data_IF_998395442563
#
_entry.id   IF_998395442563
#
_cell.length_a   1.000
_cell.length_b   1.000
_cell.length_c   1.000
_cell.angle_alpha   90.00
_cell.angle_beta   90.00
_cell.angle_gamma   90.00
#
_symmetry.space_group_name_H-M   'P 1'
#
loop_
_entity.id
_entity.type
_entity.pdbx_description
1 polymer ?
#
# COMPACT_ATOMS: atom_id res chain seq x y z
N UNK A 1 -60.00 14.29 35.55
CA UNK A 1 -59.42 13.51 34.70
C UNK A 1 -58.62 13.47 33.68
N UNK A 2 -57.96 12.92 34.20
CA UNK A 2 -56.75 13.63 33.16
C UNK A 2 -55.71 12.32 32.68
N UNK A 3 -55.98 11.88 31.36
CA UNK A 3 -55.33 10.85 30.61
C UNK A 3 -54.11 11.33 30.50
N UNK A 4 -53.16 10.68 30.77
CA UNK A 4 -51.55 10.84 30.75
C UNK A 4 -51.43 9.48 29.42
N UNK A 5 -50.88 10.48 28.27
CA UNK A 5 -50.43 9.86 27.38
C UNK A 5 -49.05 9.25 27.15
N UNK A 6 -48.76 8.01 27.35
CA UNK A 6 -47.18 7.69 27.08
C UNK A 6 -46.83 7.57 26.03
N UNK A 7 -45.72 8.65 25.35
CA UNK A 7 -45.00 8.62 24.66
C UNK A 7 -43.64 7.59 24.66
N UNK A 8 -43.99 6.30 24.09
CA UNK A 8 -43.00 5.24 23.70
C UNK A 8 -42.02 5.93 22.39
N UNK A 9 -40.84 6.22 22.49
CA UNK A 9 -39.91 6.45 21.61
C UNK A 9 -39.44 5.35 21.23
N UNK A 10 -40.02 4.53 19.85
CA UNK A 10 -39.30 3.81 19.38
C UNK A 10 -37.91 3.96 18.97
N UNK A 11 -36.97 3.52 19.73
CA UNK A 11 -35.28 3.55 19.05
C UNK A 11 -35.79 2.54 18.61
N UNK A 12 -35.40 3.18 16.87
CA UNK A 12 -35.45 2.38 15.87
C UNK A 12 -34.05 1.81 16.37
N UNK A 13 -33.98 0.68 16.43
CA UNK A 13 -32.88 -0.65 16.38
C UNK A 13 -32.70 -0.33 15.08
N UNK A 14 -31.25 -0.19 14.59
CA UNK A 14 -30.37 -0.61 13.19
C UNK A 14 -30.15 -1.94 13.48
N UNK A 15 -31.35 -2.25 12.34
CA UNK A 15 -31.14 -3.96 12.10
C UNK A 15 -29.95 -3.94 11.12
N UNK A 16 -29.20 -4.56 11.87
CA UNK A 16 -27.77 -5.31 10.96
C UNK A 16 -28.19 -5.59 9.62
N UNK A 17 -27.28 -5.41 8.63
CA UNK A 17 -27.70 -5.45 7.02
C UNK A 17 -28.07 -7.08 7.31
N UNK A 18 -28.75 -7.50 5.98
CA UNK A 18 -28.79 -9.43 6.21
C UNK A 18 -28.11 -10.19 5.28
N UNK A 19 -27.68 -8.89 3.92
CA UNK A 19 -26.86 -9.42 3.31
C UNK A 19 -25.44 -8.61 2.95
N UNK A 20 -24.53 -8.75 2.16
CA UNK A 20 -23.61 -7.92 1.53
C UNK A 20 -22.48 -8.43 0.50
N UNK A 21 -21.72 -7.97 -0.27
CA UNK A 21 -21.06 -8.58 -1.30
C UNK A 21 -19.62 -8.81 -1.15
N UNK A 22 -18.96 -9.71 -1.33
CA UNK A 22 -18.02 -10.27 -1.27
C UNK A 22 -16.95 -10.51 -2.64
N UNK A 23 -15.83 -10.13 -2.97
CA UNK A 23 -15.37 -10.47 -4.21
C UNK A 23 -14.31 -12.14 -3.70
N UNK A 24 -14.30 -13.15 -5.01
CA UNK A 24 -13.52 -14.24 -4.77
C UNK A 24 -13.15 -14.23 -5.49
N UNK A 25 -11.91 -15.42 -5.49
CA UNK A 25 -10.97 -15.72 -6.82
C UNK A 25 -11.23 -16.81 -7.30
N UNK A 26 -12.00 -16.32 -8.58
CA UNK A 26 -12.59 -17.55 -9.31
C UNK A 26 -11.90 -18.74 -10.52
N UNK A 27 -10.72 -17.96 -10.32
CA UNK A 27 -9.63 -19.20 -10.92
C UNK A 27 -8.41 -18.42 -11.11
N UNK A 28 -7.24 -19.18 -10.76
CA UNK A 28 -5.97 -18.64 -10.43
C UNK A 28 -5.37 -18.11 -12.06
N UNK A 29 -4.81 -17.47 -12.45
CA UNK A 29 -4.14 -17.22 -13.80
C UNK A 29 -3.01 -17.41 -14.11
N UNK A 30 -2.83 -18.17 -15.37
CA UNK A 30 -1.33 -18.04 -15.33
C UNK A 30 -0.13 -17.00 -15.82
N UNK A 31 -0.91 -15.89 -15.83
CA UNK A 31 -0.39 -14.66 -15.99
C UNK A 31 -1.28 -13.40 -15.30
N UNK A 32 -0.97 -12.22 -15.87
CA UNK A 32 -1.58 -11.33 -15.35
C UNK A 32 -3.31 -11.13 -15.82
N UNK A 33 -3.94 -11.42 -14.14
CA UNK A 33 -5.46 -11.72 -13.88
C UNK A 33 -6.44 -10.48 -15.26
N UNK A 34 -7.15 -11.10 -15.77
CA UNK A 34 -8.43 -10.58 -16.00
C UNK A 34 -9.99 -10.37 -15.02
N UNK A 35 -10.64 -9.86 -15.65
CA UNK A 35 -11.63 -9.73 -14.64
C UNK A 35 -12.41 -10.62 -14.23
N UNK A 36 -12.50 -11.90 -15.25
CA UNK A 36 -13.09 -13.36 -15.71
C UNK A 36 -12.13 -13.93 -14.49
N UNK A 37 -11.48 -13.98 -13.79
CA UNK A 37 -10.86 -14.31 -12.53
C UNK A 37 -11.26 -13.86 -11.29
N UNK A 38 -12.33 -12.86 -11.08
CA UNK A 38 -12.83 -12.50 -9.96
C UNK A 38 -14.60 -12.50 -10.02
N UNK A 39 -15.07 -13.60 -8.86
CA UNK A 39 -16.29 -13.21 -8.90
C UNK A 39 -17.15 -12.61 -7.47
N UNK A 40 -18.24 -11.12 -8.05
CA UNK A 40 -18.64 -10.52 -7.03
C UNK A 40 -19.98 -11.43 -6.60
N UNK A 41 -19.85 -11.75 -5.40
CA UNK A 41 -21.23 -12.49 -4.88
C UNK A 41 -21.84 -11.99 -3.07
N UNK A 42 -23.37 -11.98 -3.64
CA UNK A 42 -24.01 -11.23 -2.77
C UNK A 42 -23.96 -12.57 -1.44
N UNK A 43 -23.49 -12.27 -0.14
CA UNK A 43 -23.72 -13.39 0.70
C UNK A 43 -24.58 -12.63 2.45
N UNK A 44 -24.95 -13.75 3.35
CA UNK A 44 -25.47 -13.49 3.94
C UNK A 44 -24.87 -13.01 5.28
N UNK A 45 -24.87 -11.85 5.87
CA UNK A 45 -24.30 -11.48 7.55
C UNK A 45 -24.43 -12.15 8.25
N UNK A 46 -23.71 -12.88 8.84
CA UNK A 46 -24.31 -13.29 10.58
C UNK A 46 -24.32 -12.33 11.37
N UNK A 47 -24.96 -12.52 12.62
CA UNK A 47 -24.90 -11.55 13.46
C UNK A 47 -23.86 -12.35 14.64
N UNK A 48 -22.62 -11.67 15.03
CA UNK A 48 -21.87 -11.38 15.95
C UNK A 48 -21.97 -12.30 16.92
N UNK A 49 -21.09 -13.47 17.39
CA UNK A 49 -21.77 -14.81 18.27
C UNK A 49 -20.79 -13.86 19.28
N UNK A 50 -20.61 -14.61 21.13
CA UNK A 50 -20.07 -14.05 22.06
C UNK A 50 -18.69 -14.73 21.42
N UNK A 51 -17.85 -13.32 21.99
CA UNK A 51 -16.52 -13.02 21.26
C UNK A 51 -16.38 -12.05 19.55
N UNK A 52 -17.50 -12.27 19.18
CA UNK A 52 -16.86 -11.57 17.72
C UNK A 52 -17.88 -10.15 18.02
N UNK A 53 -17.25 -9.73 16.89
CA UNK A 53 -17.87 -8.17 16.20
C UNK A 53 -18.23 -8.64 14.56
N UNK A 54 -18.99 -7.60 14.64
CA UNK A 54 -19.81 -7.44 13.26
C UNK A 54 -19.18 -5.94 12.54
N UNK A 55 -18.10 -5.89 11.22
CA UNK A 55 -17.72 -4.41 10.85
C UNK A 55 -17.94 -4.12 9.72
N UNK A 56 -18.49 -3.24 9.37
CA UNK A 56 -18.79 -2.59 8.21
C UNK A 56 -17.55 -2.09 7.60
N UNK A 57 -17.10 -2.61 6.43
CA UNK A 57 -16.20 -1.91 5.68
C UNK A 57 -16.34 -0.05 5.08
N UNK A 58 -15.55 0.03 5.31
CA UNK A 58 -15.40 1.26 5.17
C UNK A 58 -14.68 2.34 3.82
N UNK A 59 -13.30 1.52 3.93
CA UNK A 59 -12.23 1.34 2.68
C UNK A 59 -11.33 0.23 2.81
N UNK A 60 -10.90 -0.13 1.88
CA UNK A 60 -10.33 -1.15 1.20
C UNK A 60 -9.00 -0.86 0.55
N UNK A 61 -8.30 -1.40 1.34
CA UNK A 61 -6.59 -0.92 0.35
C UNK A 61 -6.36 -2.06 -1.10
N UNK A 62 -6.03 -1.59 -1.85
CA UNK A 62 -5.47 -2.04 -3.00
C UNK A 62 -3.84 -1.80 -3.04
N UNK A 63 -3.33 -3.29 -3.23
CA UNK A 63 -1.89 -3.43 -3.68
C UNK A 63 -1.17 -4.57 -4.89
N UNK A 64 0.02 -4.32 -5.05
CA UNK A 64 0.20 -4.84 -6.30
C UNK A 64 0.65 -6.19 -5.91
N UNK A 65 1.19 -6.41 -4.60
CA UNK A 65 1.25 -7.21 -3.95
C UNK A 65 0.31 -8.75 -3.97
N UNK A 66 -0.69 -8.19 -4.34
CA UNK A 66 -1.56 -9.26 -4.52
C UNK A 66 -1.73 -9.76 -5.48
N UNK A 67 -1.26 -9.82 -6.75
CA UNK A 67 -0.85 -9.97 -7.89
C UNK A 67 0.05 -11.24 -7.65
N UNK A 68 0.67 -11.42 -6.70
CA UNK A 68 1.58 -12.87 -6.17
C UNK A 68 0.43 -13.78 -4.96
N UNK A 69 -0.50 -12.94 -4.61
CA UNK A 69 -1.74 -14.19 -3.84
C UNK A 69 -2.26 -14.58 -4.73
N UNK A 70 -2.69 -13.63 -6.04
CA UNK A 70 -3.40 -14.41 -6.61
C UNK A 70 -3.04 -15.80 -7.67
N UNK A 71 -1.72 -15.60 -8.58
CA UNK A 71 -1.10 -16.39 -9.40
C UNK A 71 -0.69 -17.07 -8.19
N UNK A 72 -0.19 -17.03 -6.66
CA UNK A 72 0.37 -18.54 -5.98
C UNK A 72 1.80 -18.41 -6.12
N UNK A 73 2.57 -17.14 -6.77
CA UNK A 73 4.15 -17.25 -6.94
C UNK A 73 4.42 -16.17 -6.06
N UNK A 74 4.34 -16.76 -4.28
CA UNK A 74 4.73 -15.91 -3.59
C UNK A 74 5.59 -16.47 -2.81
N UNK A 75 6.85 -15.79 -2.45
CA UNK A 75 7.58 -16.31 -1.72
C UNK A 75 7.43 -15.98 0.25
N UNK A 76 6.89 -14.58 -0.30
CA UNK A 76 6.29 -14.33 1.33
C UNK A 76 5.56 -14.80 2.10
N UNK A 77 5.84 -14.93 3.75
CA UNK A 77 5.34 -15.61 4.19
C UNK A 77 3.72 -15.32 4.50
N UNK A 78 2.87 -15.36 3.79
CA UNK A 78 1.17 -15.13 3.53
C UNK A 78 0.76 -16.14 2.96
N UNK A 79 -0.37 -16.11 3.04
CA UNK A 79 -1.27 -17.62 2.39
C UNK A 79 -1.73 -16.75 1.03
N UNK A 80 -1.79 -17.53 -0.01
CA UNK A 80 -2.10 -17.17 -1.09
C UNK A 80 -3.44 -17.22 -1.33
N UNK A 81 -4.07 -16.40 -1.85
CA UNK A 81 -5.75 -16.58 -2.22
C UNK A 81 -6.27 -17.79 -2.77
N UNK A 82 -7.05 -18.35 -2.25
CA UNK A 82 -7.47 -19.78 -2.73
C UNK A 82 -8.68 -19.90 -3.63
N UNK A 83 -8.75 -20.70 -4.56
CA UNK A 83 -10.11 -20.52 -5.68
C UNK A 83 -11.45 -20.80 -5.27
N UNK A 84 -12.19 -19.97 -5.24
CA UNK A 84 -13.73 -20.09 -4.41
C UNK A 84 -13.94 -19.31 -3.60
N UNK A 85 -12.93 -19.19 -2.94
CA UNK A 85 -12.78 -18.18 -1.59
C UNK A 85 -12.31 -16.54 -1.47
N UNK A 86 -13.56 -16.31 -0.38
CA UNK A 86 -13.30 -14.78 -0.77
C UNK A 86 -11.80 -14.14 -0.31
N UNK A 87 -11.45 -13.04 -1.15
CA UNK A 87 -10.13 -12.72 -1.05
C UNK A 87 -9.76 -11.49 0.67
N UNK A 88 -7.95 -11.66 0.83
CA UNK A 88 -8.37 -10.95 2.04
C UNK A 88 -7.24 -9.70 1.34
N UNK A 89 -7.14 -8.30 3.06
CA UNK A 89 -6.93 -7.31 2.30
C UNK A 89 -6.47 -6.77 3.66
N UNK A 90 -5.92 -5.90 3.56
CA UNK A 90 -5.81 -4.69 4.82
C UNK A 90 -7.38 -3.47 4.50
N UNK A 91 -8.10 -3.51 5.70
CA UNK A 91 -9.60 -2.31 5.88
C UNK A 91 -9.51 -1.99 6.63
N UNK A 92 -9.68 -0.59 7.01
CA UNK A 92 -10.89 0.08 7.86
C UNK A 92 -12.15 -0.11 7.65
N UNK A 93 -12.86 -0.07 8.88
CA UNK A 93 -14.35 -0.29 8.52
C UNK A 93 -15.00 0.11 10.35
N UNK A 94 -16.28 0.27 10.31
CA UNK A 94 -16.86 0.69 11.88
C UNK A 94 -17.35 -0.95 12.14
N UNK A 95 -17.10 -0.57 13.72
CA UNK A 95 -17.87 -1.76 14.39
C UNK A 95 -19.43 -1.31 14.48
N UNK A 96 -20.31 -2.30 13.30
CA UNK A 96 -21.80 -2.24 13.59
C UNK A 96 -22.57 -2.92 14.74
N UNK A 97 -22.09 -4.15 14.82
CA UNK A 97 -22.45 -4.73 16.07
C UNK A 97 -21.23 -6.04 17.16
N UNK A 98 -21.24 -5.42 18.34
CA UNK A 98 -20.19 -6.50 19.01
C UNK A 98 -21.20 -7.13 19.94
N UNK A 99 -20.15 -8.66 20.19
CA UNK A 99 -20.69 -9.27 20.90
C UNK A 99 -19.74 -9.59 21.97
N UNK A 100 -18.71 -8.85 21.93
CA UNK A 100 -17.79 -8.93 22.81
C UNK A 100 -17.05 -7.23 23.58
N UNK A 101 -16.75 -7.42 24.99
CA UNK A 101 -16.61 -6.50 25.69
C UNK A 101 -15.54 -4.84 25.68
N UNK A 102 -14.35 -5.71 24.13
CA UNK A 102 -13.18 -5.07 23.96
C UNK A 102 -13.32 -3.91 22.89
N UNK A 103 -14.71 -4.08 22.06
CA UNK A 103 -15.34 -3.09 21.11
C UNK A 103 -16.17 -2.99 21.22
N UNK A 104 -16.47 -1.57 20.50
CA UNK A 104 -17.67 -0.83 20.86
C UNK A 104 -18.07 -0.31 19.35
N UNK A 105 -20.04 -0.30 19.38
CA UNK A 105 -20.76 -0.06 18.07
C UNK A 105 -19.72 1.47 17.64
N UNK A 106 -19.48 2.01 16.57
CA UNK A 106 -19.21 3.16 16.16
C UNK A 106 -17.51 3.20 16.33
N UNK A 107 -16.87 2.39 16.77
CA UNK A 107 -15.77 2.77 16.57
C UNK A 107 -14.79 2.29 16.00
N UNK A 108 -13.63 2.92 14.85
CA UNK A 108 -13.22 2.62 13.94
C UNK A 108 -12.29 1.71 14.27
N UNK A 109 -12.05 0.67 13.32
CA UNK A 109 -10.91 -0.46 13.34
C UNK A 109 -10.40 -1.03 12.32
N UNK A 110 -9.13 -1.25 11.91
CA UNK A 110 -8.62 -1.87 10.94
C UNK A 110 -8.12 -3.18 11.29
N UNK A 111 -8.16 -4.29 10.05
CA UNK A 111 -8.44 -5.43 10.06
C UNK A 111 -7.76 -5.92 8.37
N UNK A 112 -7.68 -7.03 8.34
CA UNK A 112 -6.92 -7.82 7.01
C UNK A 112 -8.70 -8.43 6.36
N UNK A 113 -9.39 -8.13 7.12
CA UNK A 113 -10.82 -8.86 5.77
C UNK A 113 -11.59 -7.98 5.15
N UNK A 114 -10.54 -7.36 4.59
CA UNK A 114 -11.08 -6.95 2.90
C UNK A 114 -11.74 -7.47 2.01
N UNK A 115 -12.07 -6.96 0.48
CA UNK A 115 -12.65 -7.71 -0.34
C UNK A 115 -14.26 -8.00 -0.39
N UNK A 116 -15.10 -7.69 1.17
CA UNK A 116 -16.01 -7.66 1.47
C UNK A 116 -16.37 -6.65 2.47
N UNK A 117 -18.49 -6.55 1.91
CA UNK A 117 -18.82 -5.08 2.68
C UNK A 117 -18.66 -5.77 4.27
N UNK A 118 -19.20 -6.33 4.57
CA UNK A 118 -18.93 -6.80 6.27
C UNK A 118 -17.88 -7.62 6.40
N UNK A 119 -17.40 -7.99 7.64
CA UNK A 119 -16.18 -8.90 8.24
C UNK A 119 -17.29 -9.16 9.62
N UNK A 120 -17.49 -10.47 9.74
CA UNK A 120 -17.37 -10.80 11.25
C UNK A 120 -16.28 -11.98 11.38
N UNK A 121 -15.84 -11.50 12.88
CA UNK A 121 -14.75 -12.79 13.57
C UNK A 121 -14.64 -12.05 14.93
N UNK A 122 -13.58 -13.07 15.39
CA UNK A 122 -13.27 -12.61 16.76
C UNK A 122 -13.04 -11.26 16.74
N UNK A 123 -13.03 -10.40 17.68
CA UNK A 123 -12.68 -9.32 18.25
C UNK A 123 -10.82 -9.11 18.21
N UNK A 124 -10.65 -10.20 18.51
CA UNK A 124 -9.03 -10.02 18.78
C UNK A 124 -8.07 -9.52 17.45
N UNK A 125 -9.05 -10.08 16.06
CA UNK A 125 -8.86 -10.22 15.12
C UNK A 125 -8.93 -8.21 14.34
N UNK A 126 -9.46 -7.88 15.25
CA UNK A 126 -9.69 -6.09 15.06
C UNK A 126 -8.95 -5.32 15.63
N UNK A 127 -8.13 -4.45 15.33
CA UNK A 127 -7.39 -3.31 15.55
C UNK A 127 -8.12 -2.08 16.16
N UNK A 128 -8.48 -1.98 17.30
CA UNK A 128 -8.88 -0.26 17.06
C UNK A 128 -7.88 1.07 16.42
N UNK A 129 -8.41 1.88 15.97
CA UNK A 129 -7.75 3.44 15.47
C UNK A 129 -8.40 4.56 16.20
N UNK A 130 -7.89 5.14 15.84
CA UNK A 130 -8.37 7.15 16.98
C UNK A 130 -8.74 7.26 15.00
N UNK A 131 -10.00 7.93 15.36
CA UNK A 131 -10.73 8.22 14.22
C UNK A 131 -9.89 9.90 13.96
N UNK A 132 -9.43 10.79 15.28
CA UNK A 132 -8.66 11.74 15.23
C UNK A 132 -7.05 11.94 14.58
N UNK A 133 -6.87 10.51 14.68
CA UNK A 133 -5.23 10.92 14.32
C UNK A 133 -4.65 11.28 12.72
N UNK A 134 -5.77 10.96 11.47
CA UNK A 134 -5.20 11.63 10.38
C UNK A 134 -6.90 12.34 9.66
N UNK A 135 -6.15 13.02 9.14
CA UNK A 135 -7.13 13.99 8.12
C UNK A 135 -8.27 13.43 7.90
N UNK A 136 -8.22 12.32 6.61
CA UNK A 136 -8.66 10.67 6.05
C UNK A 136 -8.55 9.74 7.58
N UNK A 137 -9.64 9.16 7.26
CA UNK A 137 -9.57 7.78 7.61
C UNK A 137 -8.74 6.26 6.68
N UNK A 138 -8.97 6.62 5.81
CA UNK A 138 -7.88 5.74 4.63
C UNK A 138 -6.73 5.85 4.67
N UNK A 139 -6.28 6.94 5.38
CA UNK A 139 -4.63 6.93 5.86
C UNK A 139 -3.88 6.09 6.68
N UNK A 140 -5.08 5.56 7.85
CA UNK A 140 -4.98 4.08 8.51
C UNK A 140 -4.13 2.71 7.56
N UNK A 141 -4.63 2.97 6.30
CA UNK A 141 -3.84 1.89 5.27
C UNK A 141 -2.98 2.55 4.95
N UNK A 142 -2.23 3.19 4.80
CA UNK A 142 -1.05 3.85 3.90
C UNK A 142 0.32 3.00 4.77
N UNK A 143 1.03 3.20 3.41
CA UNK A 143 2.54 2.62 3.34
C UNK A 143 3.78 3.25 3.96
N UNK A 144 3.63 4.24 4.38
CA UNK A 144 4.55 5.32 4.78
C UNK A 144 5.47 4.18 5.69
N UNK A 145 5.30 3.94 6.59
CA UNK A 145 5.96 2.86 7.43
C UNK A 145 6.89 2.01 6.52
N UNK A 146 6.55 1.76 5.43
CA UNK A 146 7.27 0.71 4.35
C UNK A 146 8.15 1.16 4.24
N UNK A 147 8.09 2.53 3.59
CA UNK A 147 8.89 3.39 3.18
C UNK A 147 10.16 3.77 3.80
N UNK A 148 9.44 4.36 5.29
CA UNK A 148 10.54 4.75 6.45
C UNK A 148 11.51 3.28 6.61
N UNK A 149 10.98 2.02 6.88
CA UNK A 149 11.48 1.23 7.20
C UNK A 149 12.99 0.78 6.16
N UNK A 150 12.68 0.87 4.77
CA UNK A 150 13.53 0.95 3.82
C UNK A 150 14.69 1.70 3.98
N UNK A 151 13.91 2.88 3.88
CA UNK A 151 14.67 3.83 4.00
C UNK A 151 16.13 4.08 5.21
N UNK A 152 15.54 4.01 6.43
CA UNK A 152 16.28 4.01 7.33
C UNK A 152 16.99 2.26 8.03
N UNK A 153 16.74 1.56 7.89
CA UNK A 153 16.78 0.18 8.46
C UNK A 153 17.68 -0.64 7.25
N UNK A 154 17.42 -0.75 6.24
CA UNK A 154 17.60 -1.27 5.06
C UNK A 154 18.47 -0.20 4.32
N UNK A 155 18.36 0.52 3.92
CA UNK A 155 19.50 1.29 2.71
C UNK A 155 19.99 1.56 4.00
N UNK A 156 19.47 2.48 5.22
CA UNK A 156 20.53 3.00 6.36
C UNK A 156 20.97 4.35 5.97
N UNK A 157 19.84 5.55 4.89
CA UNK A 157 19.77 6.58 4.41
C UNK A 157 20.38 7.51 5.59
N UNK A 158 21.39 8.25 5.10
CA UNK A 158 22.15 9.28 5.79
C UNK A 158 21.89 10.40 5.26
N UNK A 159 21.76 11.84 5.84
CA UNK A 159 22.21 13.20 5.79
C UNK A 159 22.87 13.71 4.00
N UNK A 160 22.81 13.66 3.24
CA UNK A 160 23.58 14.14 2.11
C UNK A 160 23.50 13.58 1.33
N UNK A 161 22.76 12.14 1.33
CA UNK A 161 22.96 11.07 -0.04
C UNK A 161 21.89 11.35 -1.17
N UNK A 162 22.36 10.79 -2.25
CA UNK A 162 21.60 11.43 -3.79
C UNK A 162 20.95 9.87 -3.27
N UNK A 163 19.43 10.25 -3.85
CA UNK A 163 18.24 8.75 -3.71
C UNK A 163 18.04 8.91 -4.87
N UNK A 164 17.56 7.41 -5.74
CA UNK A 164 16.50 7.35 -6.39
C UNK A 164 15.68 6.16 -5.90
N UNK A 165 14.47 6.52 -6.48
CA UNK A 165 13.44 5.81 -6.26
C UNK A 165 12.47 5.74 -7.57
N UNK A 166 12.49 4.05 -7.31
CA UNK A 166 11.78 3.15 -8.77
C UNK A 166 10.25 3.73 -8.25
N UNK A 167 9.34 3.55 -8.84
CA UNK A 167 8.19 3.68 -9.10
C UNK A 167 7.63 4.89 -8.32
N UNK A 168 7.60 5.94 -8.19
CA UNK A 168 8.04 7.19 -7.25
C UNK A 168 6.52 7.64 -7.51
N UNK A 169 5.71 7.80 -8.22
CA UNK A 169 4.86 8.02 -8.06
C UNK A 169 3.09 7.22 -7.25
N UNK A 170 3.57 5.92 -6.66
CA UNK A 170 2.90 4.96 -6.05
C UNK A 170 3.31 5.36 -4.88
N UNK A 171 2.66 4.30 -4.11
CA UNK A 171 2.08 4.46 -2.60
C UNK A 171 3.06 5.04 -2.24
N UNK A 172 4.05 3.69 -2.19
CA UNK A 172 5.28 3.28 -1.33
C UNK A 172 6.20 4.74 -1.52
N UNK A 173 6.23 4.65 -2.92
CA UNK A 173 7.68 5.63 -3.46
C UNK A 173 7.61 6.97 -3.24
N UNK A 174 6.21 7.40 -3.66
CA UNK A 174 5.79 8.38 -3.23
C UNK A 174 6.25 9.04 -1.70
N UNK A 175 5.71 8.15 -0.67
CA UNK A 175 6.60 8.17 0.36
C UNK A 175 7.96 8.21 0.80
N UNK A 176 8.39 7.36 0.15
CA UNK A 176 10.22 6.91 0.25
C UNK A 176 10.97 8.44 -0.24
N UNK A 177 10.39 8.98 -1.31
CA UNK A 177 10.97 10.06 -1.82
C UNK A 177 10.84 11.68 -0.92
N UNK A 178 9.67 11.58 -0.18
CA UNK A 178 9.47 12.71 0.41
C UNK A 178 9.91 12.67 2.05
N UNK A 179 10.21 11.56 2.55
CA UNK A 179 10.64 10.77 3.95
C UNK A 179 12.45 10.86 3.67
N UNK A 180 12.96 10.58 2.58
CA UNK A 180 14.07 11.00 2.23
C UNK A 180 14.60 11.72 2.14
N UNK A 181 13.59 13.21 1.70
CA UNK A 181 14.29 14.70 1.74
C UNK A 181 14.20 15.36 3.42
N UNK A 182 12.76 14.85 3.90
CA UNK A 182 13.01 14.84 5.76
C UNK A 182 13.88 14.63 6.41
N UNK A 183 14.69 13.30 5.83
CA UNK A 183 15.74 12.30 6.52
C UNK A 183 17.12 13.31 6.37
N UNK A 184 17.20 14.29 5.34
CA UNK A 184 18.38 14.82 4.99
C UNK A 184 19.17 14.64 3.64
N UNK A 185 18.20 14.05 2.57
CA UNK A 185 19.14 13.85 2.16
C UNK A 185 18.92 14.83 0.90
N UNK A 186 19.95 15.09 -0.20
CA UNK A 186 20.89 16.07 -0.85
C UNK A 186 20.15 16.27 -1.83
N UNK A 187 19.63 15.26 -2.70
CA UNK A 187 18.94 14.67 -3.66
C UNK A 187 17.81 13.58 -3.51
N UNK A 188 16.65 13.93 -4.11
CA UNK A 188 15.65 12.90 -4.28
C UNK A 188 15.51 12.71 -6.19
N UNK A 189 15.69 11.59 -6.28
CA UNK A 189 15.54 11.64 -8.19
C UNK A 189 14.26 10.77 -8.07
N UNK A 190 13.39 10.27 -8.74
CA UNK A 190 12.46 9.34 -9.32
C UNK A 190 12.02 8.90 -10.47
N UNK A 191 11.63 8.13 -10.62
CA UNK A 191 11.23 7.49 -11.74
C UNK A 191 9.67 6.93 -11.96
N UNK A 192 8.97 7.47 -12.86
CA UNK A 192 7.42 7.24 -13.41
C UNK A 192 7.05 6.31 -14.59
N UNK A 193 5.58 6.27 -14.76
CA UNK A 193 5.47 6.14 -16.13
C UNK A 193 4.56 6.30 -17.01
N UNK A 194 4.81 7.92 -16.69
CA UNK A 194 3.83 9.18 -17.61
C UNK A 194 4.48 10.46 -17.08
N UNK A 195 4.59 11.42 -18.56
CA UNK A 195 4.84 12.82 -18.14
C UNK A 195 3.84 12.86 -16.89
N UNK A 196 2.90 13.59 -16.59
CA UNK A 196 2.00 14.03 -15.67
C UNK A 196 2.23 13.31 -13.98
N UNK A 197 2.63 11.83 -14.31
CA UNK A 197 3.58 11.86 -12.87
C UNK A 197 4.91 11.91 -12.37
N UNK A 198 5.61 12.15 -13.87
CA UNK A 198 6.80 13.08 -13.58
C UNK A 198 6.94 14.75 -13.13
N UNK A 199 5.77 15.11 -13.75
CA UNK A 199 5.35 16.77 -13.27
C UNK A 199 4.64 16.74 -11.40
N UNK A 200 3.90 15.62 -11.43
CA UNK A 200 3.49 15.99 -9.90
C UNK A 200 4.65 15.43 -8.78
N UNK A 201 5.74 14.37 -9.30
CA UNK A 201 6.57 14.51 -8.44
C UNK A 201 7.61 15.66 -8.36
N UNK A 202 8.13 16.24 -9.23
CA UNK A 202 8.73 17.27 -9.07
C UNK A 202 7.79 19.20 -8.92
N UNK A 203 6.36 18.52 -9.37
CA UNK A 203 6.11 20.21 -8.90
C UNK A 203 5.24 20.16 -7.63
N UNK A 204 4.64 18.95 -7.15
CA UNK A 204 4.16 18.53 -5.98
C UNK A 204 4.80 17.83 -4.78
N UNK A 205 5.41 16.71 -5.03
CA UNK A 205 6.12 15.97 -3.90
C UNK A 205 7.61 16.35 -3.96
N UNK A 206 8.51 17.54 -4.47
CA UNK A 206 9.37 18.14 -4.32
C UNK A 206 10.33 16.73 -4.32
N UNK A 207 10.38 16.04 -5.20
CA UNK A 207 11.80 15.49 -5.75
C UNK A 207 12.72 16.38 -6.61
N UNK A 208 13.92 16.19 -6.63
CA UNK A 208 14.55 17.29 -7.28
C UNK A 208 14.69 17.22 -9.24
N UNK A 209 14.67 15.74 -9.24
CA UNK A 209 14.61 15.36 -10.80
C UNK A 209 13.56 14.14 -10.74
N UNK A 210 12.63 13.80 -11.89
CA UNK A 210 12.00 12.87 -12.24
C UNK A 210 11.90 12.92 -13.83
N UNK A 211 12.19 11.17 -14.31
CA UNK A 211 11.41 11.04 -15.36
C UNK A 211 11.09 10.10 -15.81
N UNK A 212 10.63 9.70 -17.15
CA UNK A 212 9.70 9.12 -17.64
C UNK A 212 10.26 7.40 -17.76
N UNK A 213 10.52 6.46 -17.83
CA UNK A 213 11.17 5.23 -18.05
C UNK A 213 10.76 4.63 -19.17
N UNK A 214 9.55 5.02 -19.61
CA UNK A 214 9.39 4.64 -21.30
C UNK A 214 10.18 5.64 -22.37
N UNK A 215 10.61 7.09 -21.70
CA UNK A 215 11.74 7.82 -22.92
C UNK A 215 13.13 7.39 -22.78
N UNK A 216 13.50 6.15 -23.24
CA UNK A 216 14.19 5.74 -23.63
C UNK A 216 15.09 4.95 -22.41
N UNK A 217 16.15 4.81 -22.76
CA UNK A 217 16.83 3.38 -21.45
C UNK A 217 17.11 4.60 -20.09
N UNK A 218 16.96 3.42 -19.08
CA UNK A 218 16.12 4.00 -18.20
C UNK A 218 18.17 4.47 -17.37
N UNK A 219 19.08 4.03 -17.60
CA UNK A 219 20.53 4.11 -17.61
C UNK A 219 20.93 5.60 -17.77
N UNK A 220 20.39 5.79 -19.15
CA UNK A 220 20.71 7.20 -19.36
C UNK A 220 19.78 8.72 -19.06
N UNK A 221 18.58 8.24 -19.02
CA UNK A 221 17.76 9.15 -18.02
C UNK A 221 18.26 9.10 -16.38
N UNK A 222 19.00 8.52 -15.71
CA UNK A 222 19.10 7.99 -14.80
C UNK A 222 20.70 8.77 -14.22
N UNK A 223 21.37 8.80 -15.55
CA UNK A 223 22.72 9.15 -15.59
C UNK A 223 22.58 10.85 -15.84
N UNK A 224 21.85 11.13 -16.64
CA UNK A 224 21.68 12.44 -16.30
C UNK A 224 20.82 13.16 -15.30
N UNK A 225 19.89 12.17 -14.78
CA UNK A 225 19.31 12.73 -13.43
C UNK A 225 20.50 12.85 -12.29
N UNK A 226 21.22 11.90 -12.22
CA UNK A 226 22.59 11.74 -11.19
C UNK A 226 23.50 12.11 -11.89
N UNK A 227 24.22 12.81 -12.33
CA UNK A 227 25.42 12.80 -12.86
C UNK A 227 26.95 12.57 -11.86
N UNK A 228 26.57 13.07 -10.61
CA UNK A 228 27.28 12.28 -9.58
C UNK A 228 27.43 11.37 -9.50
N UNK A 229 26.08 10.38 -9.66
CA UNK A 229 25.78 8.89 -9.49
C UNK A 229 25.17 8.90 -7.77
N UNK A 230 24.65 8.14 -7.58
CA UNK A 230 23.37 7.41 -6.19
C UNK A 230 24.28 6.69 -4.92
N UNK A 231 23.86 7.58 -3.97
CA UNK A 231 24.35 6.85 -2.85
C UNK A 231 23.17 5.62 -2.34
N UNK A 232 22.20 5.79 -2.63
CA UNK A 232 20.42 4.82 -2.18
C UNK A 232 19.67 4.93 -3.51
N UNK A 233 19.02 3.40 -3.38
CA UNK A 233 18.22 3.18 -4.03
C UNK A 233 17.42 2.20 -3.72
N UNK A 234 15.97 3.00 -3.30
CA UNK A 234 14.43 2.49 -3.11
C UNK A 234 13.76 1.66 -4.24
N UNK A 235 14.60 0.63 -4.41
CA UNK A 235 13.57 -0.78 -5.65
C UNK A 235 12.33 -0.88 -4.88
N UNK A 236 11.45 -0.16 -5.72
CA UNK A 236 9.62 -1.12 -6.00
C UNK A 236 10.00 -1.55 -7.37
N UNK A 237 10.67 -1.70 -8.05
CA UNK A 237 10.60 -2.81 -9.67
C UNK A 237 11.46 -4.26 -9.89
N UNK A 238 12.73 -3.40 -9.42
CA UNK A 238 13.74 -4.46 -9.85
C UNK A 238 13.98 -4.55 -11.84
N UNK A 239 14.74 -5.35 -12.34
CA UNK A 239 14.69 -5.61 -13.43
C UNK A 239 15.57 -4.39 -14.20
N UNK A 240 15.06 -3.20 -14.90
CA UNK A 240 16.32 -2.80 -15.89
C UNK A 240 16.43 -1.35 -15.38
N UNK A 241 15.60 -0.66 -14.11
CA UNK A 241 15.51 0.03 -13.08
C UNK A 241 16.61 -0.70 -12.08
N UNK A 242 16.62 -1.86 -11.41
CA UNK A 242 18.09 -2.05 -10.69
C UNK A 242 19.01 -2.23 -11.37
N UNK A 243 19.07 -3.08 -12.31
CA UNK A 243 20.59 -2.95 -13.41
C UNK A 243 21.02 -1.23 -13.88
N UNK A 244 20.21 -0.24 -14.09
CA UNK A 244 20.66 0.87 -14.22
C UNK A 244 21.01 1.71 -12.94
N UNK A 245 20.34 1.21 -11.77
CA UNK A 245 20.70 1.98 -10.33
C UNK A 245 22.10 1.28 -10.11
N UNK A 246 22.34 -0.15 -10.09
CA UNK A 246 23.59 -0.89 -10.08
C UNK A 246 24.68 0.19 -10.46
N UNK A 247 24.43 0.04 -12.17
CA UNK A 247 25.65 0.83 -12.67
C UNK A 247 26.13 2.46 -12.47
N UNK A 248 24.93 2.96 -11.92
CA UNK A 248 24.82 4.60 -11.60
C UNK A 248 25.17 4.79 -10.19
N UNK A 249 25.32 3.76 -9.41
CA UNK A 249 25.52 3.74 -8.10
C UNK A 249 26.57 4.00 -7.88
N UNK A 250 27.48 5.00 -6.66
CA UNK A 250 28.52 5.42 -5.86
C UNK A 250 29.43 3.96 -5.52
N UNK A 251 30.64 3.81 -5.11
CA UNK A 251 31.19 2.69 -4.48
C UNK A 251 30.58 3.02 -2.50
N UNK A 252 30.27 1.85 -2.05
CA UNK A 252 28.95 1.86 -1.20
C UNK A 252 27.76 2.40 -1.16
N UNK A 253 27.03 1.82 -2.51
CA UNK A 253 26.01 2.46 -2.08
C UNK A 253 24.87 1.37 -1.83
N UNK A 254 23.90 1.87 -1.52
CA UNK A 254 23.08 0.93 -0.93
C UNK A 254 21.47 0.36 -1.10
N UNK A 255 20.96 -0.44 -1.36
CA UNK A 255 19.47 -0.77 -2.67
C UNK A 255 18.62 -1.37 -1.36
N UNK A 256 18.02 -0.94 -0.87
CA UNK A 256 16.48 -1.31 -0.35
C UNK A 256 15.66 -1.86 -1.23
N UNK A 257 15.62 -3.24 -1.68
CA UNK A 257 14.75 -3.99 -2.51
C UNK A 257 13.13 -4.21 -1.32
N UNK A 258 12.45 -3.16 -2.19
CA UNK A 258 10.80 -3.30 -1.59
C UNK A 258 10.13 -4.02 -2.36
N UNK A 259 10.20 -4.03 -3.63
CA UNK A 259 9.36 -5.06 -4.37
C UNK A 259 9.84 -5.32 -5.75
N UNK A 260 9.45 -6.16 -6.44
CA UNK A 260 9.43 -6.89 -7.81
C UNK A 260 8.37 -6.53 -8.65
N UNK A 261 7.94 -4.99 -9.03
CA UNK A 261 6.44 -4.67 -10.02
C UNK A 261 6.89 -6.10 -11.07
N UNK A 262 8.47 -5.08 -11.55
CA UNK A 262 8.39 -6.04 -13.01
C UNK A 262 8.15 -7.14 -12.83
N UNK A 263 8.47 -7.96 -12.01
CA UNK A 263 8.43 -9.82 -12.07
C UNK A 263 6.84 -10.10 -11.91
N UNK A 264 6.18 -9.15 -11.31
CA UNK A 264 4.83 -9.31 -10.71
C UNK A 264 3.71 -8.91 -11.84
N UNK A 265 4.51 -8.35 -12.96
CA UNK A 265 3.55 -7.75 -13.99
C UNK A 265 4.20 -8.13 -15.32
N UNK A 266 5.08 -9.12 -15.17
CA UNK A 266 5.70 -10.20 -16.55
C UNK A 266 5.46 -11.53 -16.37
N UNK A 267 5.60 -12.26 -17.11
CA UNK A 267 5.43 -13.52 -16.76
C UNK A 267 7.23 -14.43 -17.50
N UNK A 268 7.93 -13.02 -17.73
CA UNK A 268 8.82 -13.65 -18.07
C UNK A 268 10.21 -13.62 -16.80
N UNK A 269 11.28 -14.76 -16.67
CA UNK A 269 12.03 -14.71 -15.66
C UNK A 269 12.94 -13.35 -15.74
N UNK A 270 13.12 -13.00 -14.53
CA UNK A 270 13.51 -12.18 -13.98
C UNK A 270 15.22 -12.47 -14.72
N UNK A 271 15.84 -11.42 -15.16
CA UNK A 271 17.39 -11.84 -15.68
C UNK A 271 18.45 -11.35 -14.18
N UNK A 272 17.20 -11.31 -12.88
CA UNK A 272 18.60 -10.75 -11.83
C UNK A 272 18.94 -9.27 -11.63
N UNK A 273 19.91 -9.18 -10.59
CA UNK A 273 20.36 -8.16 -11.07
C UNK A 273 21.42 -7.30 -11.45
N UNK A 274 22.00 -8.47 -12.83
CA UNK A 274 22.90 -7.73 -13.80
C UNK A 274 24.06 -8.13 -13.77
N UNK A 275 25.04 -7.14 -13.64
CA UNK A 275 26.51 -7.84 -13.21
C UNK A 275 27.43 -7.56 -12.01
N UNK A 276 27.31 -9.04 -11.72
CA UNK A 276 27.94 -9.02 -10.13
C UNK A 276 29.13 -8.51 -9.82
N UNK A 277 29.91 -8.36 -11.40
CA UNK A 277 31.06 -7.75 -10.64
C UNK A 277 30.94 -6.03 -10.60
N UNK A 278 29.46 -4.93 -10.96
CA UNK A 278 29.62 -3.78 -10.76
C UNK A 278 29.51 -3.83 -9.21
N UNK A 279 28.89 -4.83 -8.71
CA UNK A 279 28.54 -4.88 -7.13
C UNK A 279 29.65 -5.17 -6.20
N UNK A 280 30.43 -6.14 -6.98
CA UNK A 280 31.84 -6.09 -5.93
C UNK A 280 32.76 -4.86 -6.51
N UNK A 281 32.84 -4.56 -7.46
CA UNK A 281 33.62 -3.43 -7.62
C UNK A 281 33.10 -2.37 -6.71
N UNK A 282 32.35 -1.90 -6.70
CA UNK A 282 31.39 -0.56 -5.87
C UNK A 282 31.28 -1.20 -4.41
N UNK A 283 31.10 -2.51 -4.00
CA UNK A 283 30.96 -3.03 -2.71
C UNK A 283 29.75 -2.87 -2.25
N UNK A 284 28.53 -2.78 -3.40
CA UNK A 284 27.17 -2.65 -3.19
C UNK A 284 26.66 -3.49 -1.60
N UNK A 285 25.77 -2.64 -1.23
CA UNK A 285 24.67 -3.58 0.16
C UNK A 285 23.17 -3.82 -1.13
N UNK A 286 23.35 -4.94 -1.09
CA UNK A 286 21.91 -5.17 -1.72
C UNK A 286 20.83 -5.50 -0.19
N UNK A 287 19.44 -5.21 -0.22
CA UNK A 287 19.08 -5.61 1.21
C UNK A 287 17.60 -5.71 0.95
N UNK A 288 16.99 -7.10 1.10
CA UNK A 288 15.34 -6.90 1.44
C UNK A 288 14.82 -6.68 2.83
N UNK A 289 13.58 -6.44 2.71
CA UNK A 289 13.35 -5.98 3.88
C UNK A 289 11.46 -6.61 4.11
N UNK A 290 11.07 -6.55 5.24
CA UNK A 290 9.99 -6.69 5.05
C UNK A 290 8.98 -5.69 6.26
N UNK A 291 7.83 -5.00 6.42
CA UNK A 291 7.25 -4.67 7.22
C UNK A 291 7.32 -5.52 8.50
N UNK A 292 7.21 -6.87 8.57
CA UNK A 292 6.44 -7.32 9.70
C UNK A 292 7.62 -7.74 10.59
N UNK A 293 8.76 -7.55 10.08
CA UNK A 293 10.30 -7.91 10.89
C UNK A 293 10.43 -6.53 11.80
N UNK A 294 9.61 -5.19 11.37
CA UNK A 294 10.34 -4.11 11.94
C UNK A 294 8.74 -3.33 12.64
N UNK A 295 7.49 -4.00 13.21
CA UNK A 295 6.80 -3.06 13.31
C UNK A 295 6.89 -3.05 14.73
N UNK A 296 8.30 -2.72 15.40
CA UNK A 296 8.22 -1.90 16.53
C UNK A 296 8.54 -0.50 16.46
N UNK A 297 8.88 -0.30 14.65
CA UNK A 297 9.22 0.92 14.06
C UNK A 297 7.89 2.21 13.96
N UNK A 298 6.66 1.25 14.27
CA UNK A 298 5.39 2.04 14.26
C UNK A 298 4.86 2.80 14.87
N UNK A 299 5.20 2.87 15.94
CA UNK A 299 5.40 4.42 17.07
C UNK A 299 5.38 5.18 16.79
N UNK A 300 7.36 5.03 16.40
CA UNK A 300 7.57 6.51 16.16
C UNK A 300 7.16 6.95 14.71
N UNK A 301 7.39 5.97 13.49
CA UNK A 301 7.00 6.31 12.72
C UNK A 301 5.41 6.85 12.86
N UNK A 302 4.27 6.63 13.64
CA UNK A 302 3.12 7.09 13.01
C UNK A 302 3.19 8.77 14.22
N UNK A 303 4.17 8.96 15.19
CA UNK A 303 4.38 10.20 15.17
C UNK A 303 4.83 10.94 14.87
N UNK A 304 6.21 10.51 14.05
CA UNK A 304 6.40 11.41 12.87
C UNK A 304 5.59 11.61 11.97
N UNK A 305 5.21 11.00 11.32
CA UNK A 305 4.06 11.11 10.02
C UNK A 305 3.03 12.33 10.59
N UNK A 306 2.28 11.73 12.00
CA UNK A 306 0.95 13.06 12.26
C UNK A 306 1.99 14.13 12.51
N UNK A 307 2.64 14.55 12.48
CA UNK A 307 3.83 15.79 12.94
C UNK A 307 3.83 16.16 11.32
N UNK A 308 4.58 15.59 10.45
CA UNK A 308 4.73 16.29 9.42
C UNK A 308 3.67 16.46 8.32
N UNK A 309 2.43 15.59 8.77
CA UNK A 309 0.94 15.70 7.93
C UNK A 309 0.35 17.51 8.44
N UNK A 310 0.83 17.67 9.89
CA UNK A 310 0.32 19.00 10.15
C UNK A 310 0.72 20.24 9.90
N UNK A 311 2.26 19.83 9.87
CA UNK A 311 2.81 20.92 9.58
C UNK A 311 3.29 21.17 8.02
N UNK A 312 2.63 20.29 7.06
CA UNK A 312 2.02 20.30 5.86
C UNK A 312 3.71 20.04 5.11
N UNK A 313 4.79 19.16 5.58
CA UNK A 313 5.45 18.83 5.23
C UNK A 313 6.04 17.45 4.56
N UNK A 314 4.48 16.84 4.49
CA UNK A 314 4.44 15.93 3.38
C UNK A 314 2.78 15.81 3.41
N UNK A 315 2.94 15.24 1.71
CA UNK A 315 1.94 15.06 0.77
C UNK A 315 1.67 13.77 0.59
N UNK A 316 -0.20 13.10 1.02
CA UNK A 316 -0.54 11.83 1.13
C UNK A 316 -1.42 12.03 0.02
N UNK A 317 -1.61 11.44 -0.99
CA UNK A 317 -1.93 11.31 -2.11
C UNK A 317 -2.57 10.04 -2.65
N UNK A 318 -3.79 9.71 -2.70
CA UNK A 318 -4.94 8.70 -2.87
C UNK A 318 -5.75 8.87 -4.24
N UNK A 319 -5.50 7.13 -4.61
CA UNK A 319 -6.77 7.52 -5.58
C UNK A 319 -7.48 6.58 -5.39
N UNK A 320 -9.09 6.85 -5.16
CA UNK A 320 -10.05 6.54 -3.80
C UNK A 320 -11.18 5.96 -5.37
N UNK A 321 -11.15 4.98 -5.30
CA UNK A 321 -12.59 4.14 -6.04
C UNK A 321 -13.75 3.94 -5.42
N UNK A 322 -14.91 4.17 -6.10
CA UNK A 322 -16.24 4.32 -5.40
C UNK A 322 -16.53 2.64 -5.69
N UNK A 323 -17.13 1.80 -4.74
CA UNK A 323 -18.23 0.30 -4.96
C UNK A 323 -16.80 -0.95 -4.69
N UNK A 324 -17.42 -1.75 -4.23
CA UNK A 324 -16.42 -2.81 -3.83
C UNK A 324 -16.65 -3.94 -5.31
N UNK A 325 -17.36 -3.64 -6.14
CA UNK A 325 -17.34 -4.41 -7.81
C UNK A 325 -16.63 -3.78 -8.49
N UNK A 326 -16.22 -2.00 -8.68
CA UNK A 326 -15.41 -1.71 -8.97
C UNK A 326 -14.03 -2.24 -8.50
N UNK A 327 -13.33 -3.17 -7.65
CA UNK A 327 -12.16 -3.11 -6.71
C UNK A 327 -11.14 -4.02 -7.78
N UNK A 328 -11.62 -5.26 -8.79
CA UNK A 328 -11.49 -5.93 -9.69
C UNK A 328 -10.69 -5.21 -10.52
N UNK A 329 -11.31 -4.45 -11.24
CA UNK A 329 -11.11 -3.46 -12.80
C UNK A 329 -9.92 -2.21 -11.70
N UNK A 330 -9.92 -1.73 -10.51
CA UNK A 330 -9.18 -1.12 -10.21
C UNK A 330 -7.84 -1.57 -9.54
N UNK A 331 -7.76 -3.11 -9.15
CA UNK A 331 -6.53 -3.48 -8.71
C UNK A 331 -5.77 -3.57 -10.44
N UNK A 332 -6.44 -4.21 -11.00
CA UNK A 332 -5.95 -3.96 -12.85
C UNK A 332 -5.41 -3.29 -12.97
N UNK A 333 -5.40 -1.65 -13.07
CA UNK A 333 -5.52 -0.87 -13.35
C UNK A 333 -4.54 -0.21 -12.40
N UNK A 334 -4.37 -0.40 -11.07
CA UNK A 334 -2.70 0.21 -10.48
C UNK A 334 -1.85 -0.94 -10.87
N UNK A 335 -2.11 -2.10 -11.08
CA UNK A 335 -1.21 -2.68 -11.18
C UNK A 335 -0.35 -2.22 -12.95
N UNK A 336 -1.04 -2.11 -14.12
CA UNK A 336 -0.77 -1.40 -15.20
C UNK A 336 -0.01 -0.11 -14.89
N UNK A 337 -0.14 0.34 -13.66
CA UNK A 337 0.81 1.58 -13.35
C UNK A 337 -0.48 3.20 -13.82
N UNK A 338 -1.42 2.86 -13.81
CA UNK A 338 -2.68 3.72 -14.35
C UNK A 338 -3.00 4.66 -12.79
N UNK A 339 -2.57 4.50 -11.52
CA UNK A 339 -3.24 4.93 -10.38
C UNK A 339 -1.97 5.92 -9.78
N UNK A 340 -1.85 6.92 -9.07
CA UNK A 340 -1.02 7.77 -8.49
C UNK A 340 -1.40 7.77 -6.87
N UNK A 341 -0.65 7.71 -6.01
CA UNK A 341 -0.32 7.38 -4.74
C UNK A 341 -1.02 6.38 -4.06
N UNK A 342 -1.52 6.54 -3.09
CA UNK A 342 -2.41 5.16 -2.29
C UNK A 342 -3.32 4.78 -3.02
N UNK A 343 -3.78 3.65 -3.31
CA UNK A 343 -4.95 3.38 -4.18
C UNK A 343 -5.57 2.52 -3.14
N UNK A 344 -6.85 3.32 -2.74
CA UNK A 344 -8.17 2.39 -2.01
C UNK A 344 -9.88 2.43 -2.43
N UNK A 345 -10.46 1.73 -2.03
CA UNK A 345 -11.83 0.91 -2.25
C UNK A 345 -12.69 1.55 -1.49
N UNK A 346 -13.45 2.89 -1.54
CA UNK A 346 -14.44 3.20 -0.88
C UNK A 346 -15.34 2.29 -1.16
N UNK A 347 -15.93 1.64 -0.09
CA UNK A 347 -17.26 0.75 -0.04
C UNK A 347 -18.63 1.68 0.40
N UNK A 348 -19.77 1.01 -0.08
CA UNK A 348 -20.55 2.13 0.09
C UNK A 348 -21.17 2.05 1.36
N UNK A 349 -21.67 2.94 2.04
CA UNK A 349 -21.53 3.63 3.29
C UNK A 349 -23.40 3.01 3.62
#
# INVERSE_FOLDING_TARGET
MKSSAKNGSLLALSSSPSTGLEVRLAARPLGLPTLDHFNIVEVDVPAPVPGQVQVRNLFMSLDPGMLMLITGRSSLPMPRYEVGEVMYGDALGEVVASADPSLSEGELVVHRFGWREYAVAEASAFRRVDKAAYPSPSMHLGFGLVAYIGLMDAARLQPGDTVFVSSAAGATGSMAGQIARLKGARRVIGSAGSADKVAHLTGKLGFDAAFDYHDGPVIDRLREAAPDGIDVYFDNVGGEQLRAAIEVMKVHGRIAVCGALNRQSTARPDEGPGDLLSVLGKRLTIRGFTLWDHLDRAMEFGEQFRDWLREGSIVYDETVISGLESAPQALLDLVRGRHTGKTVVRLRS
#
